data_IF_259578473972
#
_entry.id   IF_259578473972
#
_cell.length_a   1.000
_cell.length_b   1.000
_cell.length_c   1.000
_cell.angle_alpha   90.00
_cell.angle_beta   90.00
_cell.angle_gamma   90.00
#
_symmetry.space_group_name_H-M   'P 1'
#
loop_
_entity.id
_entity.type
_entity.pdbx_description
1 polymer ?
#
# COMPACT_ATOMS: atom_id res chain seq x y z
N UNK A 1 -19.16 34.31 -18.33
CA UNK A 1 -18.80 33.10 -17.75
C UNK A 1 -17.16 33.08 -17.66
N UNK A 2 -16.62 32.58 -16.33
CA UNK A 2 -15.66 32.28 -15.97
C UNK A 2 -15.31 30.98 -15.71
N UNK A 3 -14.35 30.31 -15.22
CA UNK A 3 -14.06 29.08 -14.29
C UNK A 3 -14.41 29.42 -12.92
N UNK A 4 -15.14 28.44 -12.54
CA UNK A 4 -15.65 28.62 -10.96
C UNK A 4 -14.22 28.28 -10.32
N UNK A 5 -13.50 27.14 -10.57
CA UNK A 5 -11.54 27.15 -10.01
C UNK A 5 -10.98 28.54 -9.55
N UNK A 6 -11.20 29.15 -10.42
CA UNK A 6 -10.42 30.96 -11.28
C UNK A 6 -10.92 32.01 -10.13
N UNK A 7 -12.33 31.91 -9.85
CA UNK A 7 -13.15 32.36 -9.32
C UNK A 7 -12.99 32.06 -7.99
N UNK A 8 -13.30 30.98 -7.26
CA UNK A 8 -13.00 30.48 -5.92
C UNK A 8 -11.40 30.50 -5.07
N UNK A 9 -10.36 30.58 -6.52
CA UNK A 9 -8.55 31.31 -6.11
C UNK A 9 -8.89 32.67 -6.03
N UNK A 10 -9.54 33.85 -6.84
CA UNK A 10 -9.50 34.67 -6.60
C UNK A 10 -10.38 35.38 -5.23
N UNK A 11 -11.41 34.55 -4.61
CA UNK A 11 -12.19 35.05 -3.26
C UNK A 11 -11.06 34.65 -2.01
N UNK A 12 -9.92 33.04 -2.22
CA UNK A 12 -9.61 33.03 -1.58
C UNK A 12 -8.26 32.46 -1.55
N UNK A 13 -7.06 33.53 -1.72
CA UNK A 13 -5.11 33.66 -2.15
C UNK A 13 -5.03 32.48 -1.33
N UNK A 14 -5.08 32.44 -0.13
CA UNK A 14 -4.40 31.56 0.81
C UNK A 14 -4.70 30.54 0.33
N UNK A 15 -5.45 29.41 -0.64
CA UNK A 15 -6.09 28.24 -0.92
C UNK A 15 -5.04 27.81 -2.10
N UNK A 16 -4.54 26.84 -2.29
CA UNK A 16 -3.78 26.27 -3.73
C UNK A 16 -5.50 25.56 -4.59
N UNK A 17 -4.88 25.87 -5.69
CA UNK A 17 -5.74 25.14 -6.73
C UNK A 17 -6.20 23.83 -6.43
N UNK A 18 -5.29 22.48 -5.84
CA UNK A 18 -5.85 21.49 -5.64
C UNK A 18 -6.62 21.48 -4.39
N UNK A 19 -6.69 22.29 -3.36
CA UNK A 19 -7.51 22.38 -2.09
C UNK A 19 -9.00 22.68 -2.63
N UNK A 20 -9.02 23.76 -3.38
CA UNK A 20 -10.20 24.14 -4.18
C UNK A 20 -10.95 22.75 -5.30
N UNK A 21 -9.79 22.37 -5.63
CA UNK A 21 -10.49 20.63 -6.44
C UNK A 21 -10.70 19.92 -5.72
N UNK A 22 -9.87 19.99 -4.05
CA UNK A 22 -10.52 18.99 -3.33
C UNK A 22 -12.03 19.13 -2.76
N UNK A 23 -12.09 20.25 -2.48
CA UNK A 23 -13.46 21.04 -1.50
C UNK A 23 -14.78 20.76 -2.82
N UNK A 24 -14.44 21.02 -4.22
CA UNK A 24 -15.51 21.11 -4.96
C UNK A 24 -15.55 19.25 -5.39
N UNK A 25 -14.87 18.51 -5.33
CA UNK A 25 -15.26 17.19 -5.64
C UNK A 25 -15.70 16.27 -4.25
N UNK A 26 -15.62 17.37 -2.98
CA UNK A 26 -16.06 16.78 -1.64
C UNK A 26 -17.50 17.16 -1.16
N UNK A 27 -17.90 17.90 -2.13
CA UNK A 27 -19.30 18.09 -2.27
C UNK A 27 -19.30 19.47 -1.66
N UNK A 28 -18.20 20.42 -1.29
CA UNK A 28 -18.43 21.41 -0.08
C UNK A 28 -18.63 22.98 -1.09
N UNK A 29 -18.61 23.04 -2.26
CA UNK A 29 -18.98 23.48 -3.56
C UNK A 29 -21.02 23.82 -4.11
N UNK A 30 -21.62 25.31 -4.04
CA UNK A 30 -22.43 24.97 -4.13
C UNK A 30 -22.91 26.05 -5.56
N UNK A 31 -23.04 25.71 -6.65
CA UNK A 31 -23.47 26.83 -7.41
C UNK A 31 -25.13 26.74 -7.91
N UNK A 32 -26.14 27.78 -6.75
CA UNK A 32 -26.88 28.00 -7.00
C UNK A 32 -27.96 27.26 -6.49
N UNK A 33 -27.38 27.15 -5.51
CA UNK A 33 -27.92 25.85 -4.19
C UNK A 33 -27.11 24.02 -4.76
N UNK A 34 -26.93 24.03 -6.45
CA UNK A 34 -26.69 22.67 -6.33
C UNK A 34 -25.13 22.45 -6.39
N UNK A 35 -24.97 21.27 -5.90
CA UNK A 35 -23.62 20.88 -5.75
C UNK A 35 -22.76 21.07 -7.35
N UNK A 36 -21.78 21.41 -7.04
CA UNK A 36 -20.62 21.42 -7.95
C UNK A 36 -20.11 20.36 -8.35
N UNK A 37 -20.23 20.12 -9.87
CA UNK A 37 -20.19 18.87 -10.27
C UNK A 37 -18.03 18.36 -10.43
N UNK A 38 -17.82 19.79 -10.87
CA UNK A 38 -16.50 20.07 -11.28
C UNK A 38 -15.92 21.20 -11.37
N UNK A 39 -14.52 21.03 -10.61
CA UNK A 39 -13.90 22.53 -10.10
C UNK A 39 -14.07 23.27 -11.53
N UNK A 40 -13.70 22.98 -13.36
CA UNK A 40 -13.46 23.72 -13.99
C UNK A 40 -15.14 24.17 -14.70
N UNK A 41 -16.04 23.79 -14.27
CA UNK A 41 -17.34 24.13 -14.90
C UNK A 41 -17.47 26.16 -14.90
N UNK A 42 -18.16 26.31 -15.86
CA UNK A 42 -18.42 27.44 -16.23
C UNK A 42 -19.35 28.30 -15.56
N UNK A 43 -19.09 29.30 -14.77
CA UNK A 43 -20.47 29.72 -14.10
C UNK A 43 -20.24 31.51 -14.36
N UNK A 44 -22.12 32.34 -14.43
CA UNK A 44 -22.42 33.37 -14.60
C UNK A 44 -21.86 34.49 -13.48
N UNK A 45 -21.73 35.86 -13.86
CA UNK A 45 -21.34 36.44 -12.87
C UNK A 45 -22.84 36.58 -11.80
N UNK A 46 -23.69 36.58 -12.57
CA UNK A 46 -25.10 36.30 -11.86
C UNK A 46 -25.28 35.06 -10.71
N UNK A 47 -24.55 33.96 -10.65
CA UNK A 47 -24.48 32.70 -10.22
C UNK A 47 -24.15 32.85 -8.64
N UNK A 48 -24.88 32.11 -7.73
CA UNK A 48 -24.46 32.53 -5.62
C UNK A 48 -23.63 31.55 -6.08
N UNK A 49 -22.54 31.49 -5.57
CA UNK A 49 -21.20 30.83 -5.06
C UNK A 49 -21.09 30.36 -3.51
N UNK A 50 -21.59 29.17 -2.98
CA UNK A 50 -21.57 28.79 -1.98
C UNK A 50 -20.40 28.08 -1.56
N UNK A 51 -19.09 28.42 -0.72
CA UNK A 51 -18.49 27.30 -0.10
C UNK A 51 -18.08 26.69 0.98
N UNK A 52 -18.40 25.87 1.81
CA UNK A 52 -18.25 25.25 3.22
C UNK A 52 -16.93 25.03 3.14
N UNK A 53 -15.87 25.41 3.92
CA UNK A 53 -14.69 24.78 4.80
C UNK A 53 -14.97 24.02 5.52
N UNK A 54 -14.71 22.43 5.41
CA UNK A 54 -14.73 21.67 6.34
C UNK A 54 -13.57 21.80 7.88
N UNK A 55 -13.91 21.29 8.52
CA UNK A 55 -12.99 21.59 9.99
C UNK A 55 -11.96 20.37 9.28
N UNK A 56 -10.92 21.12 10.11
CA UNK A 56 -9.68 20.43 9.83
C UNK A 56 -9.59 18.94 10.13
N UNK A 57 -9.39 17.76 9.59
CA UNK A 57 -8.96 16.44 9.81
C UNK A 57 -7.96 16.63 11.15
N UNK A 58 -8.17 16.16 11.98
CA UNK A 58 -7.15 15.93 13.11
C UNK A 58 -5.69 15.58 12.03
N UNK A 59 -4.92 16.22 12.45
CA UNK A 59 -3.70 15.63 11.81
C UNK A 59 -2.96 14.64 12.54
N UNK A 60 -3.48 14.32 13.72
CA UNK A 60 -3.14 13.06 15.03
C UNK A 60 -4.35 11.61 14.71
N UNK A 61 -3.64 10.87 13.73
CA UNK A 61 -4.91 9.53 14.13
C UNK A 61 -5.22 8.94 15.50
N UNK A 62 -6.38 8.90 16.13
CA UNK A 62 -7.20 8.66 16.91
C UNK A 62 -7.15 6.93 17.21
N UNK A 63 -6.58 6.37 18.51
CA UNK A 63 -7.19 5.02 18.76
C UNK A 63 -8.36 4.69 18.34
N UNK A 64 -8.71 3.47 18.09
CA UNK A 64 -9.64 2.59 17.23
C UNK A 64 -9.39 1.02 17.75
N UNK A 65 -10.62 0.71 18.33
CA UNK A 65 -10.39 -0.67 18.69
C UNK A 65 -10.77 -1.74 17.49
N UNK A 66 -9.57 -1.96 16.79
CA UNK A 66 -9.91 -2.33 15.81
C UNK A 66 -8.97 -4.05 16.19
N UNK A 67 -9.28 -4.99 15.94
CA UNK A 67 -8.66 -6.07 16.12
C UNK A 67 -7.06 -6.39 15.77
N UNK A 68 -5.97 -6.57 15.77
CA UNK A 68 -4.41 -7.19 15.39
C UNK A 68 -4.65 -8.44 15.67
N UNK A 69 -4.18 -9.64 14.52
CA UNK A 69 -3.69 -10.27 14.53
C UNK A 69 -2.14 -10.71 14.96
N UNK A 70 -1.53 -10.50 15.93
CA UNK A 70 -0.22 -10.32 16.69
C UNK A 70 1.09 -11.32 16.37
N UNK A 71 1.61 -11.32 15.75
CA UNK A 71 2.37 -12.72 15.84
C UNK A 71 3.67 -12.43 16.70
N UNK A 72 3.99 -11.53 17.45
CA UNK A 72 5.37 -11.13 18.02
C UNK A 72 5.19 -9.80 18.84
N UNK A 73 5.04 -9.65 20.27
CA UNK A 73 5.18 -8.43 20.58
C UNK A 73 6.56 -8.29 22.25
N UNK A 74 6.95 -7.52 22.38
CA UNK A 74 8.29 -7.40 23.05
C UNK A 74 7.87 -5.73 23.55
N UNK A 75 8.77 -5.05 24.40
CA UNK A 75 9.13 -4.04 24.53
C UNK A 75 9.16 -2.67 23.16
N UNK A 76 10.18 -3.46 22.74
CA UNK A 76 10.57 -2.73 21.85
C UNK A 76 10.02 -2.92 20.44
N UNK A 77 9.39 -3.63 20.67
CA UNK A 77 8.83 -4.28 18.61
C UNK A 77 7.89 -4.92 18.54
N UNK A 78 6.63 -4.58 17.70
CA UNK A 78 5.19 -5.23 17.69
C UNK A 78 5.31 -5.36 16.22
N UNK A 79 5.23 -7.28 15.86
CA UNK A 79 4.89 -8.06 14.66
C UNK A 79 3.58 -7.90 14.45
N UNK A 80 3.02 -7.76 13.06
CA UNK A 80 1.68 -7.96 13.11
C UNK A 80 0.91 -8.41 11.91
N UNK A 81 0.41 -9.55 11.57
CA UNK A 81 -0.07 -9.95 10.69
C UNK A 81 -1.22 -9.30 10.09
N UNK A 82 -0.92 -8.34 9.01
CA UNK A 82 -1.97 -7.51 8.92
C UNK A 82 -2.70 -8.05 7.67
N UNK A 83 -4.38 -7.47 8.16
CA UNK A 83 -5.16 -7.98 6.89
C UNK A 83 -5.52 -7.99 5.86
N UNK A 84 -5.94 -7.93 4.50
CA UNK A 84 -6.37 -6.88 3.59
C UNK A 84 -7.17 -5.97 3.62
N UNK A 85 -7.44 -5.38 2.83
CA UNK A 85 -8.48 -4.22 2.64
C UNK A 85 -7.94 -3.49 3.82
N UNK A 86 -6.70 -3.19 4.83
CA UNK A 86 -6.34 -2.32 6.00
C UNK A 86 -5.91 -1.26 5.17
N UNK A 87 -5.38 0.04 5.30
CA UNK A 87 -4.77 1.06 5.17
C UNK A 87 -3.87 1.23 6.40
N UNK A 88 -2.18 1.31 5.96
CA UNK A 88 -1.91 1.29 7.30
C UNK A 88 -1.71 2.39 8.05
N UNK A 89 -1.37 3.70 7.28
CA UNK A 89 -1.20 4.96 8.20
C UNK A 89 -2.77 6.14 7.69
N UNK A 90 -3.02 6.86 7.71
CA UNK A 90 -4.29 7.87 7.19
C UNK A 90 -3.54 8.61 6.29
N UNK A 91 -4.45 8.30 5.23
CA UNK A 91 -4.46 8.91 3.56
C UNK A 91 -5.27 9.88 3.51
N UNK A 92 -5.34 10.44 2.17
CA UNK A 92 -6.70 11.35 1.71
C UNK A 92 -7.55 9.95 1.33
N UNK A 93 -8.34 10.07 1.70
CA UNK A 93 -9.89 9.06 1.76
C UNK A 93 -9.80 7.70 2.44
N UNK A 94 -9.07 7.91 3.82
CA UNK A 94 -9.06 6.82 4.97
C UNK A 94 -8.01 7.84 5.92
N UNK A 95 -8.69 7.97 6.81
CA UNK A 95 -8.42 8.94 7.99
C UNK A 95 -8.49 8.02 9.19
N UNK A 96 -9.55 7.16 9.06
CA UNK A 96 -9.62 6.02 10.36
C UNK A 96 -9.79 4.78 10.01
N UNK A 97 -9.95 3.89 10.62
CA UNK A 97 -10.02 2.28 10.19
C UNK A 97 -8.32 1.86 9.20
N UNK A 98 -7.32 2.82 10.09
CA UNK A 98 -6.00 2.23 9.40
C UNK A 98 -5.38 1.59 11.06
N UNK A 99 -4.00 0.70 10.18
CA UNK A 99 -3.41 -0.27 10.81
C UNK A 99 -2.73 1.17 12.42
N UNK A 100 -2.58 2.15 11.90
CA UNK A 100 -1.84 3.01 12.98
C UNK A 100 -3.27 3.32 14.24
N UNK A 101 -4.09 3.48 13.98
CA UNK A 101 -5.49 3.15 14.76
C UNK A 101 -5.40 2.23 15.29
N UNK A 102 -5.41 0.91 15.00
CA UNK A 102 -5.70 0.00 15.42
C UNK A 102 -4.14 -0.43 16.47
N UNK A 103 -2.98 -0.05 16.27
CA UNK A 103 -2.25 0.15 17.37
C UNK A 103 -1.96 1.03 18.14
N UNK A 104 -2.56 1.97 17.86
CA UNK A 104 -2.38 3.48 19.23
C UNK A 104 -3.24 2.99 20.13
N UNK A 105 -4.64 2.06 19.63
CA UNK A 105 -5.46 1.17 20.60
C UNK A 105 -4.72 0.59 21.71
N UNK A 106 -4.14 -0.24 20.62
CA UNK A 106 -3.26 -1.62 21.50
C UNK A 106 -2.15 -1.66 22.16
N UNK A 107 -1.52 -0.33 21.93
CA UNK A 107 -0.61 0.44 22.52
C UNK A 107 -0.62 1.72 22.75
N UNK A 108 -1.28 2.39 23.79
CA UNK A 108 -1.29 3.52 24.37
C UNK A 108 -0.01 4.29 24.18
N UNK A 109 1.54 4.05 24.42
CA UNK A 109 2.63 4.39 24.64
C UNK A 109 3.05 4.60 23.38
N UNK A 110 2.80 4.50 22.38
CA UNK A 110 3.38 4.29 20.41
C UNK A 110 3.05 5.71 20.31
N UNK A 111 2.37 6.55 20.75
CA UNK A 111 1.92 7.90 20.50
C UNK A 111 3.84 8.90 20.69
N UNK A 112 4.03 9.60 19.96
CA UNK A 112 4.83 10.22 19.84
C UNK A 112 6.29 9.27 19.14
N UNK A 113 6.01 8.31 18.83
CA UNK A 113 7.10 7.23 18.48
C UNK A 113 7.50 7.50 17.28
N UNK A 114 8.47 8.03 16.22
CA UNK A 114 8.39 8.39 14.83
C UNK A 114 7.85 9.44 14.66
N UNK A 115 7.10 10.12 15.07
CA UNK A 115 5.98 11.11 14.66
C UNK A 115 4.83 10.78 14.75
N UNK A 116 4.00 12.29 14.90
CA UNK A 116 2.58 11.66 15.35
C UNK A 116 1.47 11.58 14.38
N UNK A 117 2.21 11.63 12.87
CA UNK A 117 1.78 11.15 11.65
C UNK A 117 1.32 9.65 11.66
N UNK A 118 2.52 8.76 12.10
CA UNK A 118 2.92 7.51 11.55
C UNK A 118 3.50 6.86 12.80
N UNK A 119 3.34 6.67 14.09
CA UNK A 119 3.68 6.26 15.36
C UNK A 119 4.25 5.04 15.00
N UNK A 120 5.41 4.53 15.86
CA UNK A 120 6.19 3.32 15.38
C UNK A 120 6.19 2.85 13.74
N UNK A 121 5.76 3.39 12.75
CA UNK A 121 5.65 2.71 11.65
C UNK A 121 6.58 2.97 10.73
N UNK A 122 7.73 1.75 10.56
CA UNK A 122 8.56 1.92 9.79
C UNK A 122 9.08 1.72 8.32
N UNK A 123 8.16 0.58 7.80
CA UNK A 123 7.60 0.18 6.71
C UNK A 123 6.22 0.28 6.10
N UNK A 124 6.02 -0.13 4.93
CA UNK A 124 4.37 -0.26 4.43
C UNK A 124 4.39 -1.52 3.81
N UNK A 125 3.18 -1.85 3.89
CA UNK A 125 2.44 -2.42 2.87
C UNK A 125 1.56 -2.04 2.13
N UNK A 126 0.86 -2.41 0.70
CA UNK A 126 -0.08 -2.16 0.04
C UNK A 126 -1.60 -2.30 1.02
N UNK A 127 -2.76 -1.50 0.62
CA UNK A 127 -3.97 -1.34 1.22
C UNK A 127 -4.71 -3.05 1.12
N UNK A 128 -4.33 -3.42 -0.23
CA UNK A 128 -5.12 -4.98 -0.29
C UNK A 128 -3.75 -6.30 -0.30
N UNK A 129 -2.79 -5.82 0.18
CA UNK A 129 -1.92 -7.03 0.35
C UNK A 129 -1.68 -7.27 1.94
N UNK A 130 -1.80 -8.59 1.82
CA UNK A 130 -1.86 -8.86 3.76
C UNK A 130 -0.28 -9.31 4.12
N UNK A 131 -0.47 -9.75 5.27
CA UNK A 131 0.85 -10.49 6.19
C UNK A 131 1.81 -9.06 6.52
N UNK A 132 2.58 -9.73 7.20
CA UNK A 132 3.81 -9.47 8.40
C UNK A 132 4.03 -8.09 7.79
N UNK A 133 3.80 -7.25 9.24
CA UNK A 133 4.58 -5.96 9.15
C UNK A 133 5.12 -5.54 10.67
N UNK A 134 6.15 -4.91 10.81
CA UNK A 134 6.46 -4.63 12.04
C UNK A 134 6.72 -3.56 12.01
N UNK A 135 6.56 -3.10 13.79
CA UNK A 135 6.06 -1.96 14.28
C UNK A 135 7.04 -1.39 15.20
N UNK A 136 7.93 -0.48 15.65
CA UNK A 136 8.53 -0.06 16.52
C UNK A 136 7.80 0.17 17.44
N UNK A 137 7.73 -0.23 18.88
CA UNK A 137 7.27 0.25 20.23
C UNK A 137 8.03 1.78 21.11
N UNK A 138 9.49 1.34 20.58
CA UNK A 138 10.07 2.21 21.64
C UNK A 138 11.23 3.48 20.51
N UNK A 139 11.56 4.63 20.91
CA UNK A 139 12.82 5.29 20.46
C UNK A 139 13.92 5.03 19.50
N UNK A 140 14.21 3.84 20.75
CA UNK A 140 15.34 2.88 20.04
C UNK A 140 15.30 2.38 18.86
N UNK A 141 14.03 1.72 19.31
CA UNK A 141 14.35 0.27 18.02
C UNK A 141 13.27 1.25 17.18
N UNK A 142 12.84 2.19 17.22
CA UNK A 142 12.48 2.69 15.49
C UNK A 142 13.53 3.55 14.74
N UNK A 143 14.74 4.03 15.32
CA UNK A 143 15.59 4.65 14.91
C UNK A 143 17.10 3.58 14.05
N UNK A 144 16.83 2.19 14.86
CA UNK A 144 17.49 0.88 14.14
C UNK A 144 17.01 0.33 13.43
N UNK A 145 15.78 0.16 13.35
CA UNK A 145 14.93 -0.42 12.01
C UNK A 145 14.61 0.32 10.93
N UNK A 146 14.60 2.05 11.29
CA UNK A 146 14.42 3.15 9.86
C UNK A 146 16.12 2.82 9.47
N UNK A 147 17.15 2.61 10.27
CA UNK A 147 18.23 2.46 9.59
C UNK A 147 18.67 0.76 9.01
N UNK A 148 18.03 0.51 9.48
CA UNK A 148 18.07 -1.02 9.17
C UNK A 148 17.21 -1.20 7.12
N UNK A 149 16.21 -0.82 7.56
CA UNK A 149 15.23 -0.51 6.69
C UNK A 149 15.97 0.45 5.47
N UNK A 150 16.65 1.72 5.25
CA UNK A 150 17.15 1.97 4.39
C UNK A 150 18.59 1.90 4.01
N UNK A 151 18.94 0.94 4.45
CA UNK A 151 20.39 0.63 4.34
C UNK A 151 20.05 -0.99 3.72
N UNK A 152 18.93 -1.15 3.56
CA UNK A 152 18.91 -3.16 3.53
C UNK A 152 19.33 -4.12 4.11
N UNK A 153 19.93 -4.10 5.29
CA UNK A 153 21.20 -4.77 6.04
C UNK A 153 19.81 -5.06 7.40
N UNK A 154 20.55 -6.75 6.83
CA UNK A 154 19.79 -7.16 8.66
C UNK A 154 18.14 -7.28 8.44
N UNK A 155 17.88 -7.01 7.62
CA UNK A 155 16.10 -7.24 6.84
C UNK A 155 16.11 -7.84 5.75
N UNK A 156 15.26 -9.04 5.68
CA UNK A 156 14.75 -10.21 4.54
C UNK A 156 13.83 -10.25 4.50
N UNK A 157 12.79 -10.05 3.49
CA UNK A 157 11.27 -9.47 3.18
C UNK A 157 10.56 -10.53 2.17
N UNK A 158 10.08 -11.51 2.15
CA UNK A 158 9.55 -12.59 1.50
C UNK A 158 8.35 -12.75 0.87
N UNK A 159 7.88 -12.72 0.23
CA UNK A 159 6.72 -12.42 -0.26
C UNK A 159 5.67 -13.66 -0.89
N UNK A 160 4.58 -13.57 -0.98
CA UNK A 160 4.49 -15.61 -1.42
C UNK A 160 2.94 -14.15 -2.63
N UNK A 161 3.29 -14.44 -4.17
CA UNK A 161 2.03 -13.92 -5.33
C UNK A 161 1.96 -15.44 -5.66
N UNK A 162 0.30 -15.26 -6.12
CA UNK A 162 -0.16 -15.78 -7.04
C UNK A 162 -0.60 -15.21 -8.52
N UNK A 163 0.61 -15.96 -9.69
CA UNK A 163 0.41 -14.79 -10.78
C UNK A 163 -0.23 -15.75 -11.75
N UNK A 164 -0.65 -14.86 -13.08
CA UNK A 164 -1.54 -15.62 -14.21
C UNK A 164 -0.55 -16.31 -15.19
N UNK A 165 -0.29 -17.46 -15.44
CA UNK A 165 0.67 -17.72 -16.27
C UNK A 165 1.57 -18.02 -16.02
N UNK A 166 2.85 -18.64 -15.97
CA UNK A 166 4.33 -18.98 -15.71
C UNK A 166 5.51 -18.12 -16.29
N UNK A 167 6.43 -17.54 -15.74
CA UNK A 167 7.58 -17.13 -15.87
C UNK A 167 8.13 -18.00 -17.12
N UNK A 168 9.21 -17.29 -18.07
CA UNK A 168 9.75 -17.99 -19.26
C UNK A 168 10.55 -18.90 -17.91
N UNK A 169 11.38 -18.37 -17.14
CA UNK A 169 12.55 -18.82 -16.36
C UNK A 169 11.57 -19.49 -15.20
N UNK A 170 12.64 -20.37 -14.19
CA UNK A 170 11.83 -20.72 -13.15
C UNK A 170 12.22 -19.92 -11.49
N UNK A 171 13.31 -18.89 -11.79
CA UNK A 171 13.77 -17.95 -10.81
C UNK A 171 14.15 -16.32 -11.90
N UNK A 172 14.42 -15.84 -11.02
CA UNK A 172 15.27 -14.43 -11.52
C UNK A 172 15.28 -13.47 -10.80
N UNK A 173 16.35 -12.32 -11.00
CA UNK A 173 16.14 -10.77 -10.61
C UNK A 173 15.56 -9.47 -11.56
N UNK A 174 15.23 -9.11 -10.69
CA UNK A 174 14.56 -7.65 -11.64
C UNK A 174 15.06 -6.45 -10.92
N UNK A 175 15.48 -5.85 -12.06
CA UNK A 175 16.21 -4.29 -11.16
C UNK A 175 16.27 -3.46 -12.02
N UNK A 176 15.08 -2.46 -11.46
CA UNK A 176 15.32 -1.07 -12.48
C UNK A 176 14.70 -0.14 -11.14
N UNK A 177 14.58 0.77 -12.01
CA UNK A 177 13.66 2.27 -11.62
C UNK A 177 12.29 1.80 -11.31
N UNK A 178 11.69 2.14 -10.32
CA UNK A 178 10.09 2.32 -10.07
C UNK A 178 9.64 3.83 -9.86
N UNK A 179 9.00 4.77 -10.88
CA UNK A 179 8.54 6.19 -10.98
C UNK A 179 7.09 6.16 -10.77
N UNK A 180 6.54 7.05 -10.70
CA UNK A 180 5.14 7.60 -10.80
C UNK A 180 5.04 7.19 -12.59
N UNK A 181 3.75 6.13 -12.79
CA UNK A 181 3.50 6.41 -14.06
C UNK A 181 3.16 7.98 -15.19
N UNK A 182 3.92 8.04 -16.35
CA UNK A 182 3.71 9.15 -16.73
C UNK A 182 2.57 9.52 -17.10
N UNK A 183 1.12 8.76 -17.72
CA UNK A 183 0.23 9.37 -17.42
C UNK A 183 -1.20 9.08 -16.57
N UNK A 184 -0.72 8.16 -16.07
CA UNK A 184 -1.94 7.75 -15.04
C UNK A 184 -1.03 7.75 -13.82
N UNK A 185 -0.91 8.86 -12.96
CA UNK A 185 -0.35 9.06 -11.73
C UNK A 185 -0.84 8.97 -10.26
N UNK A 186 -2.00 7.65 -10.71
CA UNK A 186 -2.36 6.96 -9.67
C UNK A 186 -1.56 5.64 -9.24
N UNK A 187 -1.30 5.39 -10.26
CA UNK A 187 0.09 3.99 -11.00
C UNK A 187 1.44 4.13 -10.60
N UNK A 188 2.04 3.60 -10.57
CA UNK A 188 3.88 3.29 -10.82
C UNK A 188 3.90 2.63 -12.02
N UNK A 189 5.36 2.78 -12.21
CA UNK A 189 5.50 1.87 -14.02
C UNK A 189 7.17 1.89 -13.44
N UNK A 190 8.18 1.01 -14.47
CA UNK A 190 9.70 0.97 -14.40
C UNK A 190 9.16 2.39 -15.74
N UNK A 191 10.59 3.16 -15.27
CA UNK A 191 10.88 4.42 -15.54
C UNK A 191 12.47 4.22 -15.76
N UNK A 192 12.55 5.24 -16.90
CA UNK A 192 14.63 4.99 -16.96
C UNK A 192 14.77 6.49 -16.17
N UNK A 193 13.72 7.06 -16.00
CA UNK A 193 14.40 8.88 -15.44
C UNK A 193 13.48 8.90 -14.37
N UNK A 194 13.75 9.46 -13.29
CA UNK A 194 12.77 10.50 -11.98
C UNK A 194 12.21 8.80 -10.94
N UNK A 195 12.99 7.71 -11.12
CA UNK A 195 12.63 6.79 -10.09
C UNK A 195 13.66 6.54 -9.10
N UNK A 196 13.11 5.32 -8.37
CA UNK A 196 13.71 4.83 -7.28
C UNK A 196 14.13 3.08 -7.63
N UNK A 197 15.36 3.25 -7.56
CA UNK A 197 16.00 1.53 -7.45
C UNK A 197 14.70 0.66 -6.85
N UNK A 198 14.46 -0.33 -7.79
CA UNK A 198 13.90 -0.89 -7.31
C UNK A 198 14.13 -2.72 -7.60
N UNK A 199 14.75 -3.68 -6.60
CA UNK A 199 15.22 -4.83 -6.96
C UNK A 199 14.42 -5.85 -6.10
N UNK A 200 13.92 -6.63 -7.21
CA UNK A 200 13.20 -7.84 -6.52
C UNK A 200 13.84 -9.29 -7.06
N UNK A 201 14.28 -9.92 -6.54
CA UNK A 201 14.44 -11.51 -6.39
C UNK A 201 12.99 -12.63 -6.52
N UNK A 202 12.63 -13.37 -7.52
CA UNK A 202 11.64 -14.22 -7.62
C UNK A 202 12.01 -15.56 -8.34
N UNK A 203 11.47 -16.77 -7.73
CA UNK A 203 11.00 -17.46 -7.98
C UNK A 203 9.86 -18.65 -7.36
N UNK A 204 9.87 -19.29 -9.02
CA UNK A 204 8.66 -20.35 -9.06
C UNK A 204 8.45 -21.49 -8.45
N UNK A 205 7.51 -21.33 -7.43
CA UNK A 205 7.39 -22.93 -6.24
C UNK A 205 6.32 -23.69 -6.77
N UNK A 206 5.50 -23.26 -7.27
CA UNK A 206 4.56 -24.67 -8.31
C UNK A 206 4.02 -23.87 -9.28
N UNK A 207 3.64 -24.85 -10.41
CA UNK A 207 2.35 -24.22 -11.34
C UNK A 207 1.39 -25.39 -11.28
N UNK A 208 0.78 -25.37 -11.00
CA UNK A 208 -0.39 -26.57 -10.76
C UNK A 208 -1.17 -26.83 -12.37
N UNK A 209 -0.96 -26.12 -13.15
CA UNK A 209 -1.33 -26.27 -14.67
C UNK A 209 -0.11 -25.93 -15.52
N UNK A 210 -0.40 -26.97 -16.71
CA UNK A 210 0.75 -27.76 -17.62
C UNK A 210 0.68 -26.81 -18.72
N UNK A 211 -0.14 -25.99 -18.67
CA UNK A 211 -0.22 -24.79 -19.64
C UNK A 211 0.60 -23.45 -19.34
N UNK A 212 1.06 -23.03 -20.05
CA UNK A 212 2.08 -21.66 -19.88
C UNK A 212 0.94 -20.45 -19.84
N UNK A 213 0.54 -20.49 -20.40
CA UNK A 213 -0.71 -19.36 -20.96
C UNK A 213 -2.04 -19.28 -19.98
N UNK A 214 -2.56 -20.72 -19.95
CA UNK A 214 -3.73 -20.72 -19.23
C UNK A 214 -4.13 -21.10 -17.69
N UNK A 215 -3.04 -21.23 -16.64
CA UNK A 215 -2.92 -21.62 -15.74
C UNK A 215 -2.25 -20.51 -14.50
N UNK A 216 -1.85 -20.48 -13.33
CA UNK A 216 -1.25 -19.63 -12.55
C UNK A 216 0.28 -20.30 -12.11
N UNK A 217 0.98 -19.28 -11.88
CA UNK A 217 1.91 -19.81 -10.69
C UNK A 217 1.85 -19.10 -9.40
N UNK A 218 2.36 -20.02 -8.50
CA UNK A 218 2.73 -19.70 -7.12
C UNK A 218 4.35 -19.14 -7.48
N UNK A 219 4.77 -17.81 -7.08
CA UNK A 219 5.84 -17.34 -6.94
C UNK A 219 6.35 -16.55 -5.62
N UNK A 220 7.54 -17.00 -5.24
CA UNK A 220 8.45 -16.23 -4.17
C UNK A 220 8.72 -15.33 -4.47
N UNK A 221 9.01 -14.04 -4.14
CA UNK A 221 9.67 -12.91 -4.51
C UNK A 221 9.99 -12.31 -3.19
N UNK A 222 11.54 -11.94 -2.59
CA UNK A 222 12.14 -11.60 -2.03
C UNK A 222 12.71 -9.70 -2.02
N UNK A 223 12.04 -9.33 -1.43
CA UNK A 223 12.21 -7.80 -1.80
C UNK A 223 13.67 -7.21 -1.14
N UNK A 224 15.22 -6.89 -1.81
CA UNK A 224 15.83 -5.87 -1.55
C UNK A 224 15.35 -4.28 -0.95
N UNK A 225 14.53 -3.95 -1.94
CA UNK A 225 14.07 -2.50 -1.61
C UNK A 225 12.40 -2.70 -1.27
N UNK A 226 12.03 -1.59 -0.97
CA UNK A 226 10.19 -1.48 -0.79
C UNK A 226 9.42 -0.11 -1.55
N UNK A 227 9.36 -0.23 -3.10
CA UNK A 227 9.14 0.66 -3.20
C UNK A 227 7.38 0.34 -3.63
N UNK A 228 6.82 1.14 -3.43
CA UNK A 228 4.89 1.40 -3.88
C UNK A 228 5.02 0.10 -5.14
N UNK A 229 3.75 -0.57 -4.40
CA UNK A 229 3.63 -1.49 -5.82
C UNK A 229 4.98 -1.75 -6.29
N UNK A 230 5.57 -2.32 -5.81
CA UNK A 230 7.01 -3.19 -6.62
C UNK A 230 6.93 -3.90 -7.10
N UNK A 231 6.13 -5.73 -6.48
CA UNK A 231 6.37 -6.46 -6.68
C UNK A 231 5.13 -6.78 -8.09
N UNK A 232 3.85 -6.13 -7.88
CA UNK A 232 2.76 -6.10 -8.92
C UNK A 232 3.14 -5.21 -10.03
N UNK A 233 4.08 -4.11 -9.87
CA UNK A 233 4.80 -3.78 -11.41
C UNK A 233 5.60 -4.51 -11.67
N UNK A 234 6.88 -5.50 -10.94
CA UNK A 234 7.60 -6.10 -11.48
C UNK A 234 7.04 -7.94 -12.13
N UNK A 235 5.73 -8.26 -11.48
CA UNK A 235 5.73 -9.25 -11.93
C UNK A 235 4.54 -8.85 -13.26
N UNK A 236 4.12 -7.89 -13.42
CA UNK A 236 3.26 -7.67 -14.87
C UNK A 236 4.19 -6.94 -15.71
N UNK A 237 5.90 -6.59 -15.55
CA UNK A 237 6.50 -6.28 -16.38
C UNK A 237 7.32 -8.01 -16.76
N UNK A 238 7.05 -9.05 -16.57
CA UNK A 238 7.54 -9.87 -16.79
C UNK A 238 6.48 -10.90 -17.48
N UNK A 239 5.06 -10.32 -17.83
CA UNK A 239 3.77 -10.80 -18.47
C UNK A 239 3.04 -11.83 -17.58
N UNK A 240 3.48 -11.51 -16.66
CA UNK A 240 3.19 -12.51 -15.27
C UNK A 240 2.16 -11.85 -13.93
N UNK A 241 1.34 -11.22 -14.74
CA UNK A 241 0.84 -10.00 -13.70
C UNK A 241 0.00 -10.73 -12.28
N UNK A 242 0.20 -10.17 -11.28
CA UNK A 242 -0.60 -10.75 -9.76
C UNK A 242 -2.15 -10.92 -10.25
N UNK A 243 -2.55 -12.48 -9.97
CA UNK A 243 -3.97 -12.31 -10.46
C UNK A 243 -4.62 -11.67 -9.05
N UNK A 244 -6.13 -10.85 -9.44
CA UNK A 244 -7.03 -10.02 -8.26
C UNK A 244 -6.34 -8.72 -8.44
N UNK A 245 -5.21 -8.42 -9.39
CA UNK A 245 -4.51 -6.69 -8.81
C UNK A 245 -5.27 -5.80 -10.23
N UNK A 246 -6.18 -4.86 -9.97
CA UNK A 246 -7.25 -4.45 -10.18
C UNK A 246 -6.18 -3.26 -11.25
N UNK A 247 -4.97 -2.71 -10.61
CA UNK A 247 -3.98 -1.92 -11.54
C UNK A 247 -3.63 -2.16 -12.87
N UNK A 248 -2.99 -3.56 -12.41
CA UNK A 248 -1.83 -4.13 -12.97
C UNK A 248 -1.87 -5.30 -13.62
N UNK A 249 -2.75 -6.30 -13.06
CA UNK A 249 -3.56 -7.44 -13.23
C UNK A 249 -4.26 -7.45 -14.61
N UNK A 250 -4.86 -8.71 -15.28
CA UNK A 250 -5.75 -9.03 -16.06
C UNK A 250 -7.25 -9.18 -15.91
N UNK A 251 -7.97 -8.63 -15.64
CA UNK A 251 -9.37 -8.41 -15.04
C UNK A 251 -10.07 -9.72 -16.34
N UNK A 252 -9.49 -9.60 -17.29
CA UNK A 252 -10.34 -10.81 -18.26
C UNK A 252 -9.66 -12.15 -17.97
N UNK A 253 -8.48 -12.20 -17.38
CA UNK A 253 -8.44 -13.80 -16.81
C UNK A 253 -8.73 -13.84 -15.72
N UNK A 254 -8.69 -12.64 -14.76
CA UNK A 254 -9.66 -12.82 -13.35
C UNK A 254 -11.06 -13.46 -13.54
N UNK A 255 -11.69 -12.98 -14.52
CA UNK A 255 -13.17 -13.24 -14.87
C UNK A 255 -13.47 -15.10 -14.84
N UNK A 256 -12.17 -15.67 -15.12
CA UNK A 256 -12.05 -17.04 -15.85
C UNK A 256 -12.05 -17.78 -14.99
N UNK A 257 -11.53 -17.37 -13.86
CA UNK A 257 -11.25 -18.07 -12.29
C UNK A 257 -12.21 -18.90 -11.76
N UNK A 258 -12.97 -19.51 -11.33
CA UNK A 258 -13.60 -20.10 -10.66
C UNK A 258 -14.34 -19.78 -9.54
N UNK A 259 -13.38 -18.83 -8.73
CA UNK A 259 -13.74 -17.32 -7.98
C UNK A 259 -12.81 -16.34 -7.83
N UNK A 260 -13.49 -15.37 -8.59
CA UNK A 260 -13.21 -14.06 -9.11
C UNK A 260 -12.39 -12.91 -7.81
N UNK A 261 -10.94 -13.39 -7.71
CA UNK A 261 -10.41 -12.76 -6.40
C UNK A 261 -10.70 -11.51 -6.41
N UNK A 262 -10.83 -10.75 -5.06
CA UNK A 262 -11.30 -9.52 -4.59
C UNK A 262 -10.35 -8.44 -4.75
N UNK A 263 -8.96 -8.85 -4.60
CA UNK A 263 -7.77 -8.19 -4.28
C UNK A 263 -6.80 -9.17 -4.81
N UNK A 264 -5.21 -8.63 -4.70
CA UNK A 264 -4.07 -8.45 -5.11
C UNK A 264 -3.72 -10.04 -4.55
N UNK A 265 -3.75 -11.13 -5.34
CA UNK A 265 -3.25 -12.36 -4.49
C UNK A 265 -1.77 -12.04 -4.35
N UNK A 266 -1.43 -11.35 -3.29
CA UNK A 266 -0.17 -10.78 -2.82
C UNK A 266 0.23 -10.78 -1.44
N UNK A 267 0.69 -11.74 -0.37
CA UNK A 267 1.15 -11.80 1.23
C UNK A 267 2.67 -11.61 1.18
N UNK A 268 2.54 -10.49 2.23
CA UNK A 268 4.14 -10.99 3.00
C UNK A 268 3.90 -11.68 4.02
N UNK A 269 4.40 -12.77 3.62
CA UNK A 269 5.01 -14.19 4.21
C UNK A 269 5.99 -14.80 5.12
N UNK A 270 7.00 -14.29 4.97
CA UNK A 270 8.16 -14.00 5.74
C UNK A 270 8.77 -13.06 6.11
N UNK A 271 9.23 -12.40 7.46
CA UNK A 271 10.07 -11.39 7.56
C UNK A 271 11.27 -12.09 8.63
N UNK A 272 12.28 -11.97 7.83
CA UNK A 272 13.61 -12.06 9.01
C UNK A 272 14.66 -10.58 9.44
N UNK A 273 14.40 -10.18 10.46
CA UNK A 273 15.49 -9.22 10.82
C UNK A 273 16.01 -9.21 12.25
N UNK A 274 17.10 -8.51 12.06
CA UNK A 274 17.78 -8.26 13.53
C UNK A 274 16.93 -7.33 14.82
N UNK A 275 16.79 -8.13 15.90
CA UNK A 275 16.25 -7.57 16.53
C UNK A 275 17.11 -5.94 17.53
N UNK A 276 16.10 -4.79 16.69
CA UNK A 276 16.71 -3.41 16.80
C UNK A 276 17.48 -3.41 18.35
N UNK A 277 17.00 -3.66 19.14
CA UNK A 277 17.74 -3.51 20.60
C UNK A 277 18.72 -4.66 21.17
N UNK A 278 18.23 -6.00 20.96
CA UNK A 278 18.97 -7.26 21.43
C UNK A 278 19.93 -7.91 20.65
N UNK A 279 20.00 -7.72 19.56
CA UNK A 279 21.00 -7.81 18.60
C UNK A 279 20.96 -9.38 17.64
N UNK A 280 19.55 -10.02 18.15
CA UNK A 280 19.41 -11.47 18.32
C UNK A 280 18.89 -11.36 16.54
N UNK A 281 18.90 -12.30 15.79
CA UNK A 281 18.49 -12.48 14.23
C UNK A 281 16.81 -13.06 14.32
N UNK A 282 15.50 -13.01 13.99
CA UNK A 282 14.63 -13.11 14.44
C UNK A 282 13.99 -13.32 13.07
N UNK A 283 13.19 -14.56 12.90
CA UNK A 283 12.20 -14.78 11.57
C UNK A 283 10.82 -15.12 12.08
N UNK A 284 10.22 -14.01 11.78
CA UNK A 284 8.42 -14.60 11.64
C UNK A 284 7.86 -14.91 10.16
N UNK A 285 6.60 -16.19 10.32
CA UNK A 285 6.23 -16.73 9.26
C UNK A 285 4.70 -16.48 9.20
N UNK A 286 3.91 -15.50 8.49
CA UNK A 286 2.30 -15.74 8.62
C UNK A 286 1.79 -16.50 7.50
N UNK A 287 0.74 -17.22 8.54
CA UNK A 287 -0.01 -18.28 7.86
C UNK A 287 -0.70 -17.84 6.52
N UNK A 288 -0.37 -18.75 5.40
CA UNK A 288 -1.40 -18.22 3.49
C UNK A 288 -3.16 -18.04 4.17
N UNK A 289 -3.14 -16.72 3.87
CA UNK A 289 -4.65 -16.36 3.43
C UNK A 289 -5.35 -17.40 2.89
N UNK A 290 -6.87 -17.83 3.56
CA UNK A 290 -7.63 -18.74 2.77
C UNK A 290 -8.38 -18.54 1.18
N UNK A 291 -8.34 -17.16 1.09
CA UNK A 291 -8.23 -16.40 -0.02
C UNK A 291 -7.34 -17.06 -1.35
N UNK A 292 -5.76 -16.56 -0.81
CA UNK A 292 -4.78 -17.53 -1.60
C UNK A 292 -4.44 -18.96 -1.14
N UNK A 293 -4.80 -19.77 -0.27
CA UNK A 293 -4.30 -21.08 -0.14
C UNK A 293 -5.05 -22.18 -1.32
N UNK A 294 -5.99 -21.63 -1.65
CA UNK A 294 -7.28 -22.34 -2.98
C UNK A 294 -5.93 -22.47 -4.57
N UNK A 295 -4.47 -21.43 -4.15
CA UNK A 295 -3.85 -21.64 -5.17
C UNK A 295 -2.85 -22.43 -5.21
N UNK A 296 -2.61 -22.95 -3.96
CA UNK A 296 -1.52 -23.63 -3.36
C UNK A 296 -0.52 -23.27 -2.64
N UNK A 297 -0.52 -23.64 -1.70
CA UNK A 297 0.69 -23.36 -0.58
C UNK A 297 2.43 -23.12 -0.28
N UNK A 298 2.85 -22.43 0.27
CA UNK A 298 4.36 -22.40 0.22
C UNK A 298 5.24 -23.70 0.51
N UNK A 299 6.19 -24.43 0.12
CA UNK A 299 7.01 -25.22 0.36
C UNK A 299 7.24 -25.35 1.90
N UNK A 300 6.49 -26.15 3.11
CA UNK A 300 7.45 -26.07 4.62
C UNK A 300 8.75 -25.81 4.96
N UNK A 301 9.02 -25.03 5.18
CA UNK A 301 10.49 -24.66 5.32
C UNK A 301 10.97 -25.09 7.04
#
# INVERSE_FOLDING_TARGET
>A
MARLDKILLDRNPDFSRSRIEGLVKGGFVKVNSVVAEKAGMKVAETDVIEMEIPPPVPATPEPEDIPLDVVYEDSDILVVNKAPGMVVHPAPGHFTGTLVNALLYHCPDLSGIGGVARPGIVHRLDQDTSGLIVVAKSQKAMENLVKAFASHKHIEKTYIAVCHGRPRLDSGRIENLIGRHPVDRKRMAIVQRNGKSAITNWKVLSTPSESREKGYSLIECRIETGRTHQIRVHMASLGTPVIGDKQYGKQALDKRLPDVPARQMLHAWRLTLWHPVESRQMTFTAPIPIDMSVYGEPPVV
#
